data_IF_461344761278
#
_entry.id   IF_461344761278
#
_cell.length_a   1.000
_cell.length_b   1.000
_cell.length_c   1.000
_cell.angle_alpha   90.00
_cell.angle_beta   90.00
_cell.angle_gamma   90.00
#
_symmetry.space_group_name_H-M   'P 1'
#
loop_
_entity.id
_entity.type
_entity.pdbx_description
1 polymer ?
#
# COMPACT_ATOMS: atom_id res chain seq x y z
N UNK A 1 16.55 -49.36 7.77
CA UNK A 1 15.35 -48.97 6.89
C UNK A 1 14.97 -47.77 7.16
N UNK A 2 14.88 -47.23 5.36
CA UNK A 2 14.51 -45.60 4.99
C UNK A 2 13.16 -45.44 4.62
N UNK A 3 12.23 -45.33 5.19
CA UNK A 3 10.56 -44.90 5.28
C UNK A 3 10.87 -43.50 3.89
N UNK A 4 10.96 -43.39 2.19
CA UNK A 4 10.81 -42.37 1.63
C UNK A 4 9.59 -41.56 2.10
N UNK A 5 9.39 -40.85 3.00
CA UNK A 5 7.73 -39.61 2.79
C UNK A 5 7.66 -39.42 1.32
N UNK A 6 6.35 -40.14 0.86
CA UNK A 6 5.99 -39.64 0.10
C UNK A 6 5.00 -38.08 -0.10
N UNK A 7 5.01 -37.00 -0.12
CA UNK A 7 4.93 -35.63 -0.42
C UNK A 7 3.44 -35.46 -1.27
N UNK A 8 2.44 -35.71 -1.44
CA UNK A 8 0.99 -35.37 -1.65
C UNK A 8 1.56 -33.76 -2.46
N UNK A 9 1.60 -34.17 -3.71
CA UNK A 9 2.25 -32.58 -4.49
C UNK A 9 0.47 -32.15 -4.27
N UNK A 10 1.12 -30.76 -4.19
CA UNK A 10 -0.70 -29.49 -3.62
C UNK A 10 -1.10 -29.54 -5.49
N UNK A 11 -2.13 -29.74 -5.53
CA UNK A 11 -3.21 -29.17 -6.85
C UNK A 11 -3.04 -27.66 -6.81
N UNK A 12 -2.64 -26.90 -7.29
CA UNK A 12 -2.21 -25.36 -7.83
C UNK A 12 -3.52 -24.79 -8.57
N UNK A 13 -4.49 -25.53 -9.47
CA UNK A 13 -5.73 -25.67 -10.51
C UNK A 13 -6.35 -24.29 -10.10
N UNK A 14 -6.56 -23.94 -8.92
CA UNK A 14 -7.56 -22.94 -8.33
C UNK A 14 -7.11 -21.48 -9.04
N UNK A 15 -7.95 -20.47 -9.78
CA UNK A 15 -8.04 -18.98 -9.51
C UNK A 15 -7.19 -18.62 -9.05
N UNK A 16 -6.35 -17.29 -9.54
CA UNK A 16 -5.81 -16.53 -9.07
C UNK A 16 -6.75 -15.17 -7.86
N UNK A 17 -6.19 -14.74 -6.86
CA UNK A 17 -6.88 -13.61 -6.46
C UNK A 17 -6.93 -12.79 -6.72
N UNK A 18 -6.19 -12.38 -8.15
CA UNK A 18 -6.83 -11.22 -8.80
C UNK A 18 -8.12 -11.53 -9.55
N UNK A 19 -7.93 -12.69 -10.43
CA UNK A 19 -8.98 -13.65 -10.81
C UNK A 19 -10.39 -13.36 -10.14
N UNK A 20 -10.22 -13.63 -8.90
CA UNK A 20 -11.62 -13.98 -7.89
C UNK A 20 -11.95 -12.35 -7.97
N UNK A 21 -10.80 -11.19 -7.33
CA UNK A 21 -11.44 -9.90 -7.17
C UNK A 21 -12.06 -9.15 -8.78
N UNK A 22 -11.71 -9.48 -9.82
CA UNK A 22 -12.06 -9.05 -10.96
C UNK A 22 -13.67 -9.91 -10.83
N UNK A 23 -13.96 -10.98 -10.99
CA UNK A 23 -15.26 -11.90 -10.58
C UNK A 23 -16.01 -11.43 -9.81
N UNK A 24 -15.62 -10.73 -8.59
CA UNK A 24 -16.37 -9.70 -7.33
C UNK A 24 -16.97 -8.25 -7.65
N UNK A 25 -16.22 -7.76 -8.95
CA UNK A 25 -15.68 -6.48 -9.27
C UNK A 25 -15.58 -5.75 -8.47
N UNK A 26 -15.04 -5.87 -7.67
CA UNK A 26 -14.12 -4.93 -6.20
C UNK A 26 -12.38 -4.85 -6.61
N UNK A 27 -12.01 -5.49 -7.57
CA UNK A 27 -10.21 -5.31 -7.93
C UNK A 27 -9.94 -3.73 -8.05
N UNK A 28 -10.28 -3.10 -8.13
CA UNK A 28 -9.85 -1.53 -8.63
C UNK A 28 -9.83 -0.90 -7.20
N UNK A 29 -10.68 -0.96 -6.59
CA UNK A 29 -11.37 -0.61 -5.04
C UNK A 29 -10.14 -1.38 -4.10
N UNK A 30 -9.76 -2.76 -3.78
CA UNK A 30 -9.02 -3.31 -3.47
C UNK A 30 -7.72 -2.90 -3.56
N UNK A 31 -6.82 -2.26 -4.68
CA UNK A 31 -5.62 -2.13 -5.32
C UNK A 31 -5.68 -0.98 -5.28
N UNK A 32 -6.79 0.16 -4.75
CA UNK A 32 -7.13 1.62 -4.55
C UNK A 32 -6.18 1.37 -2.62
N UNK A 33 -6.85 0.00 -2.01
CA UNK A 33 -6.61 0.66 -0.50
C UNK A 33 -5.21 -0.32 -0.14
N UNK A 34 -5.05 -1.14 -1.45
CA UNK A 34 -3.77 -1.48 -0.75
C UNK A 34 -2.41 -0.79 -1.35
N UNK A 35 -2.52 -0.10 -2.03
CA UNK A 35 -1.63 1.38 -2.32
C UNK A 35 -1.79 2.25 -1.11
N UNK A 36 -2.69 2.50 -0.62
CA UNK A 36 -2.65 3.54 0.57
C UNK A 36 -2.18 2.94 1.83
N UNK A 37 -2.65 1.70 1.81
CA UNK A 37 -1.73 0.87 2.97
C UNK A 37 -0.08 0.67 3.24
N UNK A 38 0.48 0.25 1.81
CA UNK A 38 1.69 0.30 1.43
C UNK A 38 2.18 1.95 1.69
N UNK A 39 1.79 2.90 0.98
CA UNK A 39 2.32 4.07 1.48
C UNK A 39 2.49 4.63 2.63
N UNK A 40 0.91 4.15 3.37
CA UNK A 40 1.01 4.57 5.00
C UNK A 40 2.24 3.55 5.94
N UNK A 41 2.32 2.41 5.82
CA UNK A 41 3.40 1.97 6.24
C UNK A 41 4.67 2.36 6.11
N UNK A 42 5.24 2.94 4.75
CA UNK A 42 6.60 3.53 3.96
C UNK A 42 6.71 4.99 5.00
N UNK A 43 5.75 5.65 5.14
CA UNK A 43 6.04 6.80 5.74
C UNK A 43 6.37 6.40 7.63
N UNK A 44 5.31 5.28 7.71
CA UNK A 44 5.47 5.47 9.39
C UNK A 44 6.55 4.60 9.63
N UNK A 45 7.18 3.31 8.92
CA UNK A 45 8.74 2.71 8.91
C UNK A 45 9.84 4.07 8.58
N UNK A 46 9.58 5.34 7.69
CA UNK A 46 10.79 6.43 7.44
C UNK A 46 10.46 6.93 8.61
N UNK A 47 9.70 6.92 9.27
CA UNK A 47 9.55 7.90 10.44
C UNK A 47 10.27 7.53 11.80
N UNK A 48 10.28 6.11 12.07
CA UNK A 48 10.35 5.21 12.69
C UNK A 48 12.60 4.86 12.38
N UNK A 49 12.58 5.19 11.27
CA UNK A 49 14.13 4.93 10.94
C UNK A 49 14.86 6.43 11.39
N UNK A 50 13.74 7.68 11.31
CA UNK A 50 14.35 9.17 11.87
C UNK A 50 14.29 9.10 13.22
N UNK A 51 13.55 8.47 13.62
CA UNK A 51 13.10 8.33 15.26
C UNK A 51 11.83 9.97 15.67
N UNK A 52 11.12 10.14 14.23
CA UNK A 52 10.68 11.17 14.05
C UNK A 52 8.98 10.71 14.90
N UNK A 53 8.51 11.64 15.79
CA UNK A 53 7.53 11.70 16.23
C UNK A 53 6.48 12.29 15.30
N UNK A 54 5.27 11.50 15.69
CA UNK A 54 3.61 12.42 14.61
C UNK A 54 3.53 13.93 14.99
N UNK A 55 3.89 14.35 16.39
CA UNK A 55 4.15 15.60 16.61
C UNK A 55 4.86 16.35 15.95
N UNK A 56 6.22 15.85 15.62
CA UNK A 56 7.20 16.55 15.06
C UNK A 56 7.36 16.74 13.86
N UNK A 57 6.84 15.45 12.52
CA UNK A 57 6.34 15.27 11.70
C UNK A 57 4.60 16.28 11.28
N UNK A 58 3.85 16.19 12.17
CA UNK A 58 2.54 17.60 11.84
C UNK A 58 3.21 19.03 12.37
N UNK A 59 4.06 19.13 12.74
CA UNK A 59 5.09 20.39 13.11
C UNK A 59 5.69 21.03 11.48
N UNK A 60 6.12 20.20 11.33
CA UNK A 60 6.99 20.79 10.10
C UNK A 60 6.44 20.02 8.86
N UNK A 61 5.02 19.46 8.52
CA UNK A 61 4.26 19.73 7.64
C UNK A 61 3.34 20.79 7.95
N UNK A 62 3.47 21.62 8.73
CA UNK A 62 2.68 22.76 8.65
C UNK A 62 1.04 22.37 9.01
N UNK A 63 0.83 21.02 9.89
CA UNK A 63 -0.50 20.58 9.63
C UNK A 63 -0.37 20.34 11.24
N UNK A 64 -2.16 19.52 11.38
CA UNK A 64 -2.56 19.30 12.35
C UNK A 64 -2.28 17.50 12.88
N UNK A 65 -2.08 17.42 14.11
CA UNK A 65 -2.18 15.83 14.03
C UNK A 65 -3.00 15.25 13.28
N UNK A 66 -4.42 15.52 13.53
CA UNK A 66 -5.36 14.49 13.30
C UNK A 66 -5.16 14.24 11.82
N UNK A 67 -4.79 15.61 10.98
CA UNK A 67 -4.53 15.60 9.86
C UNK A 67 -3.22 14.41 9.28
N UNK A 68 -2.38 14.33 10.12
CA UNK A 68 -1.39 13.60 10.00
C UNK A 68 -1.87 12.25 10.24
N UNK A 69 -2.53 12.16 11.06
CA UNK A 69 -3.37 10.39 11.40
C UNK A 69 -3.89 10.19 10.63
N UNK A 70 -4.82 10.69 9.24
CA UNK A 70 -4.94 10.55 8.32
C UNK A 70 -4.40 9.94 7.24
N UNK A 71 -3.27 10.56 7.24
CA UNK A 71 -2.59 10.44 6.46
C UNK A 71 -1.71 8.81 6.49
N UNK A 72 -1.67 8.79 7.76
CA UNK A 72 -1.31 7.48 8.23
C UNK A 72 -2.43 6.40 8.05
N UNK A 73 -3.25 6.91 8.87
CA UNK A 73 -4.55 5.66 8.06
C UNK A 73 -4.38 5.03 7.40
N UNK A 74 -4.11 2.81 7.54
CA UNK A 74 -4.50 2.78 6.02
C UNK A 74 -5.55 2.47 5.47
N UNK A 75 -6.42 2.92 6.49
CA UNK A 75 -8.14 2.33 6.00
C UNK A 75 -8.71 3.74 5.04
N UNK A 76 -8.17 5.05 5.37
CA UNK A 76 -8.30 6.48 5.00
C UNK A 76 -7.55 6.72 3.50
N UNK A 77 -8.45 5.64 2.49
CA UNK A 77 -7.97 6.29 1.02
C UNK A 77 -8.18 7.76 0.53
N UNK A 78 -9.03 8.52 1.33
CA UNK A 78 -9.15 10.25 1.16
C UNK A 78 -7.65 10.84 1.37
N UNK A 79 -6.78 10.81 0.79
CA UNK A 79 -6.01 12.13 1.45
C UNK A 79 -5.31 12.50 -0.39
N UNK A 80 -5.05 13.60 -0.32
CA UNK A 80 -4.65 14.58 -1.72
C UNK A 80 -2.90 13.36 -1.86
N UNK A 81 -2.69 13.79 -3.13
CA UNK A 81 -1.12 13.37 -3.61
C UNK A 81 -0.27 14.76 -3.15
N UNK A 82 -0.43 15.46 -3.04
CA UNK A 82 -0.16 17.01 -2.33
C UNK A 82 0.68 16.86 -1.35
N UNK A 83 -0.50 16.28 -0.51
CA UNK A 83 -0.05 15.63 0.88
C UNK A 83 0.98 14.75 1.20
N UNK A 84 0.40 13.43 0.59
CA UNK A 84 1.71 12.49 0.25
C UNK A 84 3.11 13.06 0.16
N UNK A 85 3.20 13.79 -1.25
CA UNK A 85 3.96 14.00 -1.47
C UNK A 85 5.34 15.32 -0.38
N UNK A 86 4.52 15.82 0.08
CA UNK A 86 5.15 16.74 0.84
C UNK A 86 5.52 16.02 2.06
N UNK A 87 5.08 15.06 2.76
CA UNK A 87 5.14 13.74 3.91
C UNK A 87 6.56 12.71 3.38
N UNK A 88 6.54 12.76 2.08
CA UNK A 88 7.74 11.95 1.60
C UNK A 88 9.09 12.80 1.87
N UNK A 89 8.20 13.87 1.14
CA UNK A 89 9.68 15.20 1.18
C UNK A 89 10.21 15.21 2.63
N UNK A 90 9.40 15.33 3.27
CA UNK A 90 9.99 15.95 5.03
C UNK A 90 10.37 14.69 5.18
N UNK A 91 10.70 13.44 5.01
CA UNK A 91 11.11 12.20 4.79
C UNK A 91 12.75 11.63 4.33
N UNK A 92 12.69 13.02 3.64
CA UNK A 92 14.00 12.62 2.50
C UNK A 92 13.57 11.58 1.56
N UNK A 93 12.56 11.46 1.06
CA UNK A 93 12.04 10.28 0.15
C UNK A 93 11.40 11.39 -0.87
N UNK A 94 10.53 10.88 -2.04
CA UNK A 94 9.78 11.30 -3.53
C UNK A 94 9.18 10.12 -3.66
N UNK A 95 8.13 10.80 -3.77
CA UNK A 95 6.87 10.03 -4.61
C UNK A 95 6.82 9.68 -5.86
N UNK A 96 7.00 8.79 -6.44
CA UNK A 96 7.02 7.98 -7.61
C UNK A 96 5.88 7.45 -8.17
N UNK A 97 4.83 7.66 -9.13
CA UNK A 97 3.69 6.79 -9.49
C UNK A 97 3.75 6.99 -11.02
N UNK A 98 3.33 5.82 -11.48
CA UNK A 98 3.09 5.36 -13.28
C UNK A 98 2.02 5.00 -13.42
N UNK A 99 1.10 5.08 -14.56
CA UNK A 99 -0.02 4.25 -14.86
C UNK A 99 0.89 3.40 -15.60
N UNK A 100 -0.28 2.57 -15.75
CA UNK A 100 -0.04 1.22 -16.91
C UNK A 100 -0.95 1.27 -17.61
N UNK A 101 -1.23 0.34 -18.61
CA UNK A 101 -1.80 -0.18 -19.67
C UNK A 101 -3.12 -0.98 -19.61
N UNK A 102 -4.33 -0.73 -19.57
CA UNK A 102 -5.22 -1.73 -19.25
C UNK A 102 -5.00 -2.81 -20.29
N UNK A 103 -4.67 -3.96 -19.89
CA UNK A 103 -4.42 -5.57 -21.09
C UNK A 103 -5.72 -5.24 -22.01
N UNK A 104 -5.50 -4.76 -23.04
CA UNK A 104 -6.23 -4.92 -24.01
C UNK A 104 -7.18 -6.31 -23.86
N UNK A 105 -8.77 -5.93 -24.12
CA UNK A 105 -9.42 -7.62 -23.91
C UNK A 105 -9.11 -7.75 -25.72
N UNK A 106 -8.48 -9.41 -25.59
CA UNK A 106 -8.48 -9.60 -26.78
C UNK A 106 -9.47 -9.76 -27.33
N UNK A 107 -9.76 -9.07 -28.68
CA UNK A 107 -11.07 -9.10 -29.73
C UNK A 107 -10.77 -10.78 -30.27
#
# INVERSE_FOLDING_TARGET
MNVRKNRKRTDHSGSTFNSFLEQEGIREEVEAVAIKRVLAWQLEQAMQEQQKTKRAMAKQLHTSRSQLDRLLDPRNISVTLDTITRAARALGKRLIIRMADVKAKRA
#
